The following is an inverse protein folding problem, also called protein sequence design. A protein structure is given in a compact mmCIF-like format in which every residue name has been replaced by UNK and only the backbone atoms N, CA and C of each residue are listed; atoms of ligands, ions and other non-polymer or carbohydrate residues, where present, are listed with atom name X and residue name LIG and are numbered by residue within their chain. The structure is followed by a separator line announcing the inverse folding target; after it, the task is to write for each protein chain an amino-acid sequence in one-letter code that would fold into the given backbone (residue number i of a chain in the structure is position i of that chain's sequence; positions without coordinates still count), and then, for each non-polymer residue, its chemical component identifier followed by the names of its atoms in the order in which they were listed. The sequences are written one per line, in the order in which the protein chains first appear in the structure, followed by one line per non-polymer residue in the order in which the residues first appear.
data_IF_020101840748
#
_entry.id   IF_020101840748
#
_cell.length_a   1.000
_cell.length_b   1.000
_cell.length_c   1.000
_cell.angle_alpha   90.00
_cell.angle_beta   90.00
_cell.angle_gamma   90.00
#
_symmetry.space_group_name_H-M   'P 1'
#
loop_
_entity.id
_entity.type
_entity.pdbx_description
1 polymer ?
#
# COMPACT_ATOMS: atom_id res chain seq x y z
N UNK A 1 8.90 -7.21 15.41
CA UNK A 1 9.38 -6.00 16.52
C UNK A 1 9.19 -6.52 17.77
N UNK A 2 8.57 -7.96 18.17
CA UNK A 2 8.88 -8.82 19.72
C UNK A 2 10.34 -9.00 19.79
N UNK A 3 10.58 -9.83 19.01
CA UNK A 3 12.04 -10.41 19.33
C UNK A 3 12.92 -9.29 19.46
N UNK A 4 13.00 -8.22 18.99
CA UNK A 4 14.19 -6.89 19.29
C UNK A 4 13.64 -6.46 20.80
N UNK A 5 12.78 -6.43 21.38
CA UNK A 5 12.20 -6.45 22.32
C UNK A 5 12.51 -7.22 23.73
N UNK A 6 12.40 -8.38 23.41
CA UNK A 6 13.06 -9.76 24.10
C UNK A 6 14.78 -9.80 24.42
N UNK A 7 15.01 -9.05 23.23
CA UNK A 7 16.61 -9.27 23.42
C UNK A 7 17.04 -8.44 24.10
N UNK A 8 16.59 -7.13 24.02
CA UNK A 8 17.25 -5.70 25.29
C UNK A 8 16.10 -6.16 26.44
N UNK A 9 15.28 -7.04 26.25
CA UNK A 9 15.07 -7.06 28.04
C UNK A 9 15.79 -8.47 28.47
N UNK A 10 16.36 -9.77 27.98
CA UNK A 10 17.33 -10.28 28.15
C UNK A 10 18.90 -9.19 29.05
N UNK A 11 18.86 -8.38 28.41
CA UNK A 11 20.15 -7.70 28.60
C UNK A 11 19.85 -6.81 30.06
N UNK A 12 18.46 -5.88 29.98
CA UNK A 12 18.33 -5.29 31.12
C UNK A 12 17.78 -6.49 32.66
N UNK A 13 17.40 -7.63 32.38
CA UNK A 13 16.88 -8.46 33.66
C UNK A 13 19.03 -8.89 34.08
N UNK A 14 19.84 -8.67 33.35
CA UNK A 14 20.95 -9.13 34.62
C UNK A 14 21.40 -7.87 34.84
N UNK A 15 20.37 -6.91 36.00
CA UNK A 15 20.80 -6.10 36.62
C UNK A 15 22.19 -4.45 36.74
N UNK A 16 22.39 -4.54 35.48
CA UNK A 16 23.18 -3.40 35.00
C UNK A 16 22.31 -2.59 34.62
N UNK A 17 22.80 -0.77 35.68
CA UNK A 17 22.21 0.39 35.35
C UNK A 17 22.56 1.04 34.23
N UNK A 18 23.68 0.46 33.19
CA UNK A 18 23.83 0.75 32.32
C UNK A 18 22.79 0.74 31.12
N UNK A 19 22.21 1.77 30.50
CA UNK A 19 20.96 1.63 29.62
C UNK A 19 22.07 1.26 28.12
N UNK A 20 23.26 1.56 27.53
CA UNK A 20 23.86 1.38 26.65
C UNK A 20 24.00 0.02 26.18
N UNK A 21 23.17 -0.06 24.82
CA UNK A 21 23.15 -1.68 24.37
C UNK A 21 23.44 -1.47 23.08
N UNK A 22 24.67 -2.29 22.48
CA UNK A 22 24.90 -2.40 20.97
C UNK A 22 24.19 -3.56 20.39
N UNK A 23 23.80 -3.33 19.69
CA UNK A 23 23.27 -4.80 18.80
C UNK A 23 24.13 -5.00 17.54
N UNK A 24 24.79 -6.47 17.53
CA UNK A 24 25.64 -6.46 16.38
C UNK A 24 25.05 -7.75 15.73
N UNK A 25 25.21 -7.87 14.51
CA UNK A 25 25.16 -9.11 13.77
C UNK A 25 25.64 -10.38 13.50
N UNK A 26 25.53 -10.78 14.01
CA UNK A 26 26.71 -12.42 14.39
C UNK A 26 26.67 -13.43 13.27
N UNK A 27 25.32 -13.49 12.49
CA UNK A 27 25.07 -14.62 11.85
C UNK A 27 24.18 -13.80 10.84
N UNK A 28 24.95 -14.23 9.14
CA UNK A 28 24.05 -13.67 8.15
C UNK A 28 23.78 -14.62 7.23
N UNK A 29 22.50 -15.35 7.19
CA UNK A 29 21.75 -16.47 5.80
C UNK A 29 21.02 -15.70 4.69
N UNK A 30 21.57 -14.74 3.64
CA UNK A 30 21.13 -13.86 2.81
C UNK A 30 19.65 -12.78 3.91
N UNK A 31 18.71 -13.37 3.73
CA UNK A 31 17.89 -12.25 4.25
C UNK A 31 17.50 -12.84 5.43
N UNK A 32 18.11 -14.10 6.39
CA UNK A 32 18.22 -14.27 7.32
C UNK A 32 19.13 -14.01 8.07
N UNK A 33 18.99 -12.78 9.35
CA UNK A 33 19.82 -12.44 10.17
C UNK A 33 19.69 -12.88 11.72
N UNK A 34 20.58 -13.42 12.38
CA UNK A 34 20.97 -13.74 13.76
C UNK A 34 21.60 -12.69 14.01
N UNK A 35 21.26 -11.94 15.43
CA UNK A 35 21.32 -10.78 15.95
C UNK A 35 21.68 -11.19 17.51
N UNK A 36 22.73 -10.26 17.76
CA UNK A 36 23.21 -10.33 19.69
C UNK A 36 23.19 -9.00 19.87
N UNK A 37 22.85 -8.68 21.41
CA UNK A 37 22.71 -7.91 22.25
C UNK A 37 23.67 -7.68 22.80
N UNK A 38 25.07 -6.81 23.26
CA UNK A 38 26.23 -6.35 23.57
C UNK A 38 25.88 -5.54 25.19
N UNK A 39 25.55 -5.05 25.96
CA UNK A 39 25.72 -4.68 27.25
C UNK A 39 27.21 -3.73 26.90
N UNK A 40 27.62 -2.11 26.76
CA UNK A 40 28.76 -1.23 26.99
C UNK A 40 29.05 -1.70 28.26
N UNK A 41 28.33 -1.36 29.37
CA UNK A 41 28.75 -1.56 30.73
C UNK A 41 28.96 -2.75 31.23
N UNK A 42 28.78 -3.51 31.19
CA UNK A 42 29.19 -4.84 31.77
C UNK A 42 29.36 -6.30 31.10
N UNK A 43 29.64 -5.81 29.57
CA UNK A 43 30.08 -6.53 28.64
C UNK A 43 29.56 -7.63 28.21
N UNK A 44 28.06 -8.08 29.20
CA UNK A 44 27.36 -8.79 28.85
C UNK A 44 26.77 -9.22 27.39
N UNK A 45 26.72 -10.40 26.93
CA UNK A 45 26.16 -10.35 25.20
C UNK A 45 25.09 -11.64 25.04
N UNK A 46 24.06 -11.38 24.98
CA UNK A 46 22.35 -11.61 25.45
C UNK A 46 23.08 -13.04 23.77
N UNK A 47 22.14 -14.01 24.13
CA UNK A 47 21.73 -15.54 23.39
C UNK A 47 21.56 -14.55 22.27
N UNK A 48 22.44 -15.05 20.91
CA UNK A 48 21.94 -14.89 19.77
C UNK A 48 20.83 -15.27 18.89
N UNK A 49 19.87 -14.23 18.85
CA UNK A 49 18.04 -14.81 18.37
C UNK A 49 18.24 -14.49 16.54
N UNK A 50 17.40 -15.59 16.40
CA UNK A 50 17.44 -15.54 14.93
C UNK A 50 15.68 -14.46 14.24
N UNK A 51 16.06 -13.55 13.42
CA UNK A 51 15.14 -12.32 13.23
C UNK A 51 14.10 -13.02 11.63
N UNK A 52 14.43 -14.48 10.98
CA UNK A 52 13.34 -14.84 10.45
C UNK A 52 13.02 -16.55 11.07
N UNK A 53 12.02 -16.77 10.25
CA UNK A 53 11.27 -18.36 11.09
C UNK A 53 12.31 -19.37 10.09
N UNK A 54 12.55 -20.25 10.61
CA UNK A 54 13.55 -21.59 10.08
C UNK A 54 12.50 -22.74 9.59
N UNK A 55 12.34 -23.20 9.12
CA UNK A 55 11.42 -24.65 8.77
C UNK A 55 12.74 -25.63 9.01
N UNK A 56 12.92 -26.07 9.48
CA UNK A 56 13.69 -27.76 9.73
C UNK A 56 13.13 -28.60 8.76
N UNK A 57 13.84 -28.76 8.07
CA UNK A 57 14.07 -29.88 6.88
C UNK A 57 14.58 -31.01 7.27
N UNK A 58 14.32 -32.32 7.01
CA UNK A 58 14.60 -33.67 7.24
C UNK A 58 16.10 -34.11 6.88
N UNK A 59 16.65 -33.29 6.09
CA UNK A 59 17.98 -33.19 5.65
C UNK A 59 18.55 -31.59 5.39
N UNK A 60 19.47 -31.44 5.54
CA UNK A 60 20.47 -30.78 5.47
C UNK A 60 20.52 -29.24 5.84
N UNK A 61 20.93 -28.17 6.07
CA UNK A 61 20.99 -26.85 7.09
C UNK A 61 19.16 -26.06 6.95
N UNK A 62 18.98 -25.80 8.11
CA UNK A 62 17.59 -24.72 8.41
C UNK A 62 17.54 -23.96 7.02
N UNK A 63 16.38 -23.70 6.52
CA UNK A 63 15.93 -22.82 5.40
C UNK A 63 15.42 -21.60 6.06
N UNK A 64 15.50 -20.56 5.92
CA UNK A 64 14.89 -19.07 5.96
C UNK A 64 13.20 -19.38 5.48
N UNK A 65 12.03 -18.65 6.43
CA UNK A 65 11.10 -18.51 5.25
C UNK A 65 11.29 -17.18 5.03
N UNK A 66 11.12 -17.24 3.33
CA UNK A 66 10.63 -15.81 2.79
C UNK A 66 9.87 -15.07 3.50
N UNK A 67 10.66 -14.02 3.39
CA UNK A 67 9.68 -12.68 4.49
C UNK A 67 8.40 -11.91 3.20
N UNK A 68 7.31 -12.94 3.42
CA UNK A 68 6.32 -12.74 2.98
C UNK A 68 5.92 -11.63 2.59
N UNK A 69 6.66 -10.22 3.05
CA UNK A 69 6.49 -8.70 3.63
C UNK A 69 7.24 -8.21 2.22
N UNK A 70 8.15 -8.64 1.77
CA UNK A 70 8.62 -8.50 0.63
C UNK A 70 8.44 -8.24 -0.88
N UNK A 71 6.65 -9.31 -0.61
CA UNK A 71 6.12 -9.71 -2.05
C UNK A 71 4.89 -8.89 -2.01
N UNK A 72 4.28 -8.53 -0.79
CA UNK A 72 3.30 -7.27 -1.03
C UNK A 72 3.13 -5.54 -1.40
N UNK A 73 4.85 -5.21 -1.52
CA UNK A 73 5.25 -4.12 -2.76
C UNK A 73 5.17 -4.46 -4.16
N UNK A 74 5.00 -5.88 -4.35
CA UNK A 74 6.09 -6.27 -5.31
C UNK A 74 4.75 -6.82 -6.52
N UNK A 75 3.40 -6.84 -5.35
CA UNK A 75 2.32 -7.29 -6.29
C UNK A 75 1.25 -6.04 -6.35
N UNK A 76 1.46 -4.51 -5.48
CA UNK A 76 1.60 -2.94 -5.54
C UNK A 76 1.79 -2.23 -6.57
N UNK A 77 2.94 -3.08 -6.96
CA UNK A 77 4.21 -2.19 -8.17
C UNK A 77 4.08 -2.48 -9.53
N UNK A 78 3.42 -3.90 -9.46
CA UNK A 78 3.09 -4.19 -11.23
C UNK A 78 4.77 -5.14 -11.17
N UNK A 79 5.34 -5.06 -10.62
CA UNK A 79 6.64 -5.99 -10.87
C UNK A 79 6.58 -7.10 -10.64
N UNK A 80 7.26 -8.03 -12.22
CA UNK A 80 7.51 -9.45 -12.54
C UNK A 80 8.36 -9.63 -11.44
N UNK A 81 8.40 -10.83 -11.34
CA UNK A 81 9.57 -11.81 -10.40
C UNK A 81 10.82 -11.68 -10.81
N UNK A 82 11.31 -11.45 -12.09
CA UNK A 82 12.38 -10.87 -12.66
C UNK A 82 12.92 -9.78 -12.32
N UNK A 83 11.91 -8.67 -11.77
CA UNK A 83 12.71 -7.31 -11.19
C UNK A 83 12.59 -7.27 -10.25
N UNK A 84 11.89 -8.07 -9.12
CA UNK A 84 12.03 -8.52 -7.55
C UNK A 84 13.43 -9.18 -7.87
N UNK A 85 14.24 -10.35 -8.48
CA UNK A 85 15.34 -10.83 -8.65
C UNK A 85 16.38 -10.18 -8.63
N UNK A 86 16.71 -9.12 -9.46
CA UNK A 86 17.07 -7.79 -9.74
C UNK A 86 17.41 -7.28 -8.80
N UNK A 87 16.46 -6.49 -8.12
CA UNK A 87 16.51 -5.98 -6.92
C UNK A 87 17.33 -6.38 -5.96
N UNK A 88 17.07 -7.76 -5.83
CA UNK A 88 17.56 -8.51 -4.78
C UNK A 88 19.08 -8.69 -4.90
N UNK A 89 19.48 -8.56 -6.05
CA UNK A 89 20.46 -9.15 -6.81
C UNK A 89 21.68 -7.86 -6.72
N UNK A 90 20.68 -6.54 -6.92
CA UNK A 90 21.18 -5.04 -6.31
C UNK A 90 21.80 -4.62 -5.25
N UNK A 91 20.82 -5.27 -4.58
CA UNK A 91 21.01 -5.40 -3.01
C UNK A 91 22.28 -6.51 -2.00
N UNK A 92 23.14 -7.00 -3.50
CA UNK A 92 23.75 -8.27 -2.65
C UNK A 92 23.30 -9.39 -2.08
N UNK A 93 21.71 -9.64 -2.21
CA UNK A 93 21.12 -10.79 -1.49
C UNK A 93 20.90 -11.29 -2.49
N UNK A 94 20.87 -12.52 -2.59
CA UNK A 94 20.77 -14.27 -2.99
C UNK A 94 19.00 -14.13 -3.33
N UNK A 95 18.50 -13.98 -4.37
CA UNK A 95 17.11 -14.39 -5.04
C UNK A 95 16.66 -15.69 -4.68
N UNK A 96 15.25 -15.70 -4.20
CA UNK A 96 14.78 -16.85 -3.90
C UNK A 96 14.57 -17.31 -4.87
N UNK A 97 13.87 -18.74 -5.28
CA UNK A 97 13.82 -19.48 -6.47
C UNK A 97 12.82 -18.72 -7.28
N UNK A 98 12.52 -18.34 -8.38
CA UNK A 98 11.45 -17.78 -9.34
C UNK A 98 9.95 -18.29 -9.16
N UNK A 99 10.17 -19.73 -8.87
CA UNK A 99 9.03 -20.75 -8.45
C UNK A 99 8.30 -20.50 -7.35
N UNK A 100 9.44 -20.35 -6.06
CA UNK A 100 8.95 -20.13 -5.07
C UNK A 100 8.39 -18.90 -4.82
N UNK A 101 8.90 -18.02 -5.30
CA UNK A 101 8.55 -16.45 -5.26
C UNK A 101 6.84 -16.55 -5.36
N UNK A 102 6.91 -16.90 -7.04
CA UNK A 102 5.59 -16.72 -7.41
C UNK A 102 4.82 -17.53 -7.06
N UNK A 103 4.93 -18.86 -6.53
CA UNK A 103 3.93 -19.74 -5.80
C UNK A 103 3.40 -18.89 -4.35
N UNK A 104 4.46 -18.24 -3.62
CA UNK A 104 4.19 -17.34 -2.52
C UNK A 104 3.39 -15.86 -2.79
N UNK A 105 3.67 -15.26 -4.22
CA UNK A 105 2.93 -14.30 -4.74
C UNK A 105 1.47 -14.27 -5.22
N UNK A 106 1.12 -15.62 -5.36
CA UNK A 106 -0.30 -16.55 -5.70
C UNK A 106 -0.88 -16.53 -4.15
N UNK A 107 -0.72 -17.37 -3.86
CA UNK A 107 -0.96 -16.86 -1.76
C UNK A 107 -1.46 -15.63 -1.95
N UNK A 108 -0.33 -15.53 -2.00
CA UNK A 108 -0.38 -13.42 -1.22
C UNK A 108 -1.84 -13.05 -1.92
N UNK A 109 -1.70 -13.14 -3.09
CA UNK A 109 -3.00 -12.80 -4.09
C UNK A 109 -4.46 -13.27 -2.89
N UNK A 110 -4.51 -14.07 -3.00
CA UNK A 110 -5.76 -15.12 -2.77
C UNK A 110 -6.12 -14.38 -1.13
N UNK A 111 -4.65 -14.28 -0.23
CA UNK A 111 -5.17 -13.64 1.01
C UNK A 111 -5.78 -12.33 0.71
N UNK A 112 -5.03 -11.62 -0.39
CA UNK A 112 -5.16 -10.31 -0.76
C UNK A 112 -6.86 -10.26 -0.67
N UNK A 113 -7.68 -11.06 -1.50
CA UNK A 113 -9.28 -11.19 -2.00
C UNK A 113 -9.97 -11.32 -0.81
N UNK A 114 -9.27 -12.62 -0.25
CA UNK A 114 -9.95 -13.03 1.39
C UNK A 114 -10.41 -11.42 2.13
N UNK A 115 -9.02 -10.85 2.52
CA UNK A 115 -8.83 -9.97 3.34
C UNK A 115 -9.93 -8.70 2.60
N UNK A 116 -10.30 -8.63 1.49
CA UNK A 116 -10.96 -7.88 0.49
C UNK A 116 -12.91 -7.95 0.67
N UNK A 117 -13.04 -9.30 0.86
CA UNK A 117 -13.94 -9.67 1.09
C UNK A 117 -14.45 -9.66 2.52
N UNK A 118 -13.55 -9.96 3.44
CA UNK A 118 -13.94 -9.27 4.62
C UNK A 118 -13.96 -7.78 5.16
N UNK A 119 -13.33 -7.46 4.52
CA UNK A 119 -13.50 -5.95 4.44
C UNK A 119 -14.81 -5.37 4.24
N UNK A 120 -15.14 -6.19 3.00
CA UNK A 120 -16.51 -5.64 1.78
C UNK A 120 -17.80 -5.65 2.76
N UNK A 121 -17.96 -7.20 3.77
CA UNK A 121 -18.48 -7.43 4.73
C UNK A 121 -18.99 -6.52 5.93
N UNK A 122 -17.93 -6.48 6.29
CA UNK A 122 -17.46 -5.59 7.28
C UNK A 122 -17.99 -3.56 7.20
N UNK A 123 -17.94 -3.43 5.88
CA UNK A 123 -18.18 -1.92 5.48
C UNK A 123 -19.85 -2.37 5.01
N UNK A 124 -20.55 -3.24 4.48
CA UNK A 124 -21.76 -3.45 4.81
C UNK A 124 -22.39 -3.55 5.54
N UNK A 125 -21.92 -3.74 6.98
CA UNK A 125 -22.57 -4.06 8.32
C UNK A 125 -22.50 -2.60 8.36
N UNK A 126 -21.80 -2.03 8.73
CA UNK A 126 -21.25 -0.28 9.02
C UNK A 126 -22.41 0.15 8.61
N UNK A 127 -22.47 0.75 7.17
CA UNK A 127 -23.05 1.25 6.23
C UNK A 127 -25.05 0.88 6.67
N UNK A 128 -25.22 -0.39 7.00
CA UNK A 128 -26.33 -1.23 7.62
C UNK A 128 -26.93 -0.72 8.98
N UNK A 129 -25.64 -0.22 9.82
CA UNK A 129 -25.63 0.03 10.90
C UNK A 129 -25.98 1.74 11.00
N UNK A 130 -25.76 2.03 10.04
CA UNK A 130 -25.55 4.03 10.12
C UNK A 130 -27.06 4.27 9.44
N UNK A 131 -27.39 3.48 7.89
CA UNK A 131 -28.89 3.70 7.90
C UNK A 131 -30.03 3.02 8.64
N UNK A 132 -29.78 2.68 9.82
CA UNK A 132 -30.64 2.08 10.42
C UNK A 132 -30.99 2.63 11.52
N UNK A 133 -29.94 3.58 12.02
CA UNK A 133 -29.50 4.51 13.02
C UNK A 133 -30.11 6.03 12.49
N UNK A 134 -30.33 6.28 10.71
CA UNK A 134 -30.48 7.31 10.51
C UNK A 134 -31.79 8.03 9.88
N UNK A 135 -33.11 6.75 10.07
CA UNK A 135 -34.62 6.11 9.55
C UNK A 135 -34.78 6.09 8.42
N UNK A 136 -34.00 6.29 7.21
CA UNK A 136 -33.59 6.45 6.05
C UNK A 136 -33.47 4.77 5.23
N UNK A 137 -34.30 4.26 5.48
CA UNK A 137 -34.25 3.05 4.83
C UNK A 137 -34.59 3.28 2.94
N UNK A 138 -33.42 3.21 2.19
CA UNK A 138 -33.99 3.94 0.67
C UNK A 138 -33.68 2.83 -0.12
N UNK A 139 -34.69 2.71 -1.02
CA UNK A 139 -34.39 1.72 -2.37
C UNK A 139 -33.40 1.46 -2.69
N UNK A 140 -31.67 2.39 -2.82
CA UNK A 140 -30.46 2.45 -3.44
C UNK A 140 -29.56 2.00 -2.53
N UNK A 141 -30.00 1.26 -1.36
CA UNK A 141 -28.97 0.89 -0.46
C UNK A 141 -27.90 -0.17 -0.80
N UNK A 142 -28.00 -0.78 -1.52
CA UNK A 142 -26.86 -1.77 -2.18
C UNK A 142 -25.73 -0.51 -3.33
N UNK A 143 -26.75 0.74 -3.94
CA UNK A 143 -25.73 1.37 -4.65
C UNK A 143 -24.97 2.23 -3.90
N UNK A 144 -25.53 3.12 -2.62
CA UNK A 144 -25.02 3.66 -1.58
C UNK A 144 -23.71 3.23 -0.75
N UNK A 145 -23.87 1.37 -0.23
CA UNK A 145 -22.59 0.82 0.06
C UNK A 145 -21.50 0.27 -1.16
N UNK A 146 -22.10 -0.13 -2.31
CA UNK A 146 -21.02 0.22 -3.32
C UNK A 146 -20.34 1.87 -3.60
N UNK A 147 -21.19 2.57 -3.74
CA UNK A 147 -20.52 3.84 -3.87
C UNK A 147 -19.42 4.31 -2.40
N UNK A 148 -20.15 4.25 -1.26
CA UNK A 148 -19.25 4.61 -0.01
C UNK A 148 -18.30 3.36 0.10
N UNK A 149 -18.30 2.36 -0.63
CA UNK A 149 -17.02 1.91 -0.50
C UNK A 149 -16.21 1.82 -1.63
N UNK A 150 -16.19 2.23 -2.37
CA UNK A 150 -15.41 2.88 -3.28
C UNK A 150 -14.96 4.30 -3.31
N UNK A 151 -15.34 5.31 -2.44
CA UNK A 151 -15.59 6.44 -1.90
C UNK A 151 -14.88 6.59 -0.83
N UNK A 152 -15.14 5.57 0.28
CA UNK A 152 -14.12 5.04 1.33
C UNK A 152 -13.16 4.17 1.42
N UNK A 153 -12.49 4.32 -0.23
CA UNK A 153 -10.87 3.76 -0.19
C UNK A 153 -10.20 5.00 0.27
N UNK A 154 -9.93 4.50 1.73
CA UNK A 154 -8.60 4.92 2.92
C UNK A 154 -7.57 5.28 1.44
N UNK A 155 -7.51 6.40 0.94
CA UNK A 155 -6.18 6.70 0.16
C UNK A 155 -5.17 5.38 0.22
N UNK A 156 -4.42 5.52 -1.29
CA UNK A 156 -3.83 3.84 -1.67
C UNK A 156 -2.57 4.22 -0.34
N UNK A 157 -1.98 5.18 0.26
CA UNK A 157 -1.14 5.62 1.70
C UNK A 157 -1.95 5.05 2.94
N UNK A 158 -3.27 5.68 3.17
CA UNK A 158 -3.66 4.57 4.37
C UNK A 158 -4.06 3.49 4.16
N UNK A 159 -4.89 3.06 2.93
CA UNK A 159 -4.76 1.65 2.97
C UNK A 159 -3.73 0.85 3.20
N UNK A 160 -2.36 1.36 2.50
CA UNK A 160 -0.85 0.73 2.90
C UNK A 160 -0.44 0.84 4.02
N UNK A 161 -0.81 1.78 4.80
CA UNK A 161 -0.49 1.68 6.52
C UNK A 161 -1.22 0.94 7.65
N UNK A 162 -2.17 0.70 7.14
CA UNK A 162 -3.56 0.17 7.79
C UNK A 162 -3.32 -1.51 7.55
N UNK A 163 -2.69 -1.52 6.27
CA UNK A 163 -2.23 -3.37 6.54
C UNK A 163 -1.09 -3.56 6.75
N UNK A 164 -0.24 -2.29 6.72
CA UNK A 164 1.55 -2.74 7.23
C UNK A 164 0.71 -2.75 9.24
N UNK A 165 0.07 -2.03 9.54
CA UNK A 165 -0.08 -2.51 11.04
C UNK A 165 -0.61 -3.41 11.53
N UNK A 166 -1.77 -4.38 10.52
CA UNK A 166 -2.26 -5.62 10.87
C UNK A 166 -1.63 -6.64 10.45
N UNK A 167 -0.34 -6.60 9.85
CA UNK A 167 1.30 -7.10 9.83
C UNK A 167 2.22 -7.14 11.24
N UNK A 168 1.56 -6.36 11.89
CA UNK A 168 2.56 -5.93 13.23
C UNK A 168 3.19 -5.19 12.81
N UNK A 169 3.41 -4.27 11.61
CA UNK A 169 4.35 -3.36 11.33
C UNK A 169 3.94 -2.13 12.05
N UNK A 170 4.74 -1.01 12.81
CA UNK A 170 3.92 -0.21 13.30
C UNK A 170 5.35 0.75 12.72
N UNK A 171 4.80 1.58 11.68
CA UNK A 171 5.25 2.70 11.03
C UNK A 171 5.14 3.79 11.87
N UNK A 172 6.26 4.57 12.74
CA UNK A 172 6.04 5.84 12.91
C UNK A 172 5.47 7.09 12.00
N UNK A 173 5.23 7.86 12.69
CA UNK A 173 4.32 9.00 12.36
C UNK A 173 4.66 10.02 11.44
N UNK A 174 6.81 10.33 11.88
CA UNK A 174 7.26 11.14 11.59
C UNK A 174 8.73 10.39 10.68
N UNK A 175 7.96 9.31 10.18
CA UNK A 175 9.09 8.29 8.96
C UNK A 175 9.00 8.73 8.20
N UNK A 176 9.45 8.75 7.04
CA UNK A 176 9.62 9.44 5.25
C UNK A 176 8.56 8.11 4.82
N UNK A 177 8.68 7.17 5.44
CA UNK A 177 7.60 6.40 4.78
C UNK A 177 6.18 6.82 4.67
N UNK A 178 5.61 7.17 6.06
CA UNK A 178 4.69 7.97 6.37
C UNK A 178 4.36 8.86 5.54
N UNK A 179 5.48 9.79 5.55
CA UNK A 179 5.18 11.00 5.15
C UNK A 179 4.72 10.82 3.74
N UNK A 180 5.44 9.73 2.75
CA UNK A 180 5.52 9.50 1.63
C UNK A 180 4.04 9.09 0.99
N UNK A 181 3.90 8.50 1.90
CA UNK A 181 2.11 7.33 1.78
C UNK A 181 1.26 8.98 1.92
N UNK A 182 1.31 9.58 3.12
CA UNK A 182 0.51 10.78 3.06
C UNK A 182 0.23 11.38 2.01
N UNK A 183 1.88 11.84 1.42
CA UNK A 183 1.63 12.87 0.44
C UNK A 183 0.97 12.38 -0.63
N UNK A 184 1.05 10.99 -1.18
CA UNK A 184 0.15 10.41 -2.45
C UNK A 184 -1.04 10.78 -1.84
N UNK A 185 -1.32 10.22 -1.24
CA UNK A 185 -2.71 10.64 -0.81
C UNK A 185 -3.50 11.99 -0.74
N UNK A 186 -2.46 12.74 -0.04
CA UNK A 186 -3.31 14.23 -0.19
C UNK A 186 -3.06 14.69 -1.50
N UNK A 187 -2.15 14.03 -2.66
CA UNK A 187 -2.76 14.31 -3.86
C UNK A 187 -3.26 14.17 -4.50
N UNK A 188 -4.01 12.85 -4.53
CA UNK A 188 -4.66 12.28 -5.14
C UNK A 188 -5.76 12.82 -4.75
N UNK A 189 -6.46 13.54 -3.44
CA UNK A 189 -7.63 14.32 -2.98
C UNK A 189 -6.99 15.60 -3.58
N UNK A 190 -6.12 16.56 -3.97
CA UNK A 190 -6.22 17.66 -4.57
C UNK A 190 -6.99 17.19 -5.97
N UNK A 191 -5.92 16.03 -7.11
CA UNK A 191 -6.35 15.96 -8.00
C UNK A 191 -8.21 15.35 -8.53
N UNK A 192 -8.43 14.83 -6.92
CA UNK A 192 -10.25 14.93 -7.45
C UNK A 192 -10.93 15.76 -6.85
N UNK A 193 -10.57 16.58 -6.08
CA UNK A 193 -11.29 18.01 -5.94
C UNK A 193 -11.32 18.78 -6.88
N UNK A 194 -9.88 18.78 -7.38
CA UNK A 194 -9.52 19.90 -8.80
C UNK A 194 -10.77 19.08 -10.14
N UNK A 195 -10.94 18.21 -10.17
CA UNK A 195 -11.33 17.64 -11.55
C UNK A 195 -12.89 17.51 -11.24
N UNK A 196 -13.82 17.97 -10.22
CA UNK A 196 -15.09 18.15 -9.47
C UNK A 196 -15.26 19.81 -9.75
N UNK A 197 -14.17 20.52 -9.65
CA UNK A 197 -13.92 22.12 -10.09
C UNK A 197 -15.25 22.18 -11.11
N UNK A 198 -15.41 23.53 -11.11
CA UNK A 198 -16.66 24.02 -12.67
C UNK A 198 -15.13 24.35 -13.18
N UNK A 199 -14.44 25.22 -13.06
CA UNK A 199 -13.23 25.68 -13.88
C UNK A 199 -12.85 24.61 -14.66
N UNK A 200 -12.06 23.43 -14.20
CA UNK A 200 -11.58 22.45 -14.72
C UNK A 200 -12.59 21.60 -15.37
N UNK A 201 -13.72 21.56 -15.45
CA UNK A 201 -14.94 20.54 -16.26
C UNK A 201 -14.77 21.89 -17.65
N UNK A 202 -15.26 22.97 -17.39
CA UNK A 202 -14.98 24.05 -18.45
C UNK A 202 -13.98 23.69 -19.08
N UNK A 203 -12.59 24.32 -18.51
CA UNK A 203 -11.37 24.12 -19.47
C UNK A 203 -11.57 22.52 -20.16
N UNK A 204 -11.28 21.65 -19.56
CA UNK A 204 -11.67 20.16 -20.51
C UNK A 204 -12.86 20.18 -21.47
N UNK A 205 -13.87 20.59 -21.48
CA UNK A 205 -14.73 20.61 -22.57
C UNK A 205 -14.48 21.62 -23.65
N UNK A 206 -14.32 22.95 -23.23
CA UNK A 206 -13.45 23.90 -24.39
C UNK A 206 -12.34 23.16 -25.05
N UNK A 207 -11.24 22.21 -24.61
CA UNK A 207 -10.15 21.60 -24.98
C UNK A 207 -10.68 20.36 -25.41
N UNK A 208 -11.65 19.71 -25.48
CA UNK A 208 -12.24 19.23 -26.49
C UNK A 208 -13.01 19.12 -27.01
N UNK A 209 -13.54 20.34 -27.29
CA UNK A 209 -14.60 20.79 -28.73
C UNK A 209 -13.37 21.59 -29.61
N UNK A 210 -12.43 22.32 -28.65
CA UNK A 210 -11.45 22.56 -29.97
C UNK A 210 -10.49 21.48 -30.72
N UNK A 211 -10.55 20.14 -29.93
CA UNK A 211 -9.87 18.83 -30.78
C UNK A 211 -10.69 18.40 -31.60
N UNK A 212 -12.53 18.63 -30.62
CA UNK A 212 -13.00 17.82 -32.31
C UNK A 212 -13.37 18.52 -33.40
N UNK A 213 -13.26 19.97 -33.19
CA UNK A 213 -13.85 21.00 -34.18
C UNK A 213 -12.24 21.20 -35.19
N UNK A 214 -10.96 20.42 -35.22
CA UNK A 214 -9.89 20.41 -35.66
C UNK A 214 -9.73 19.89 -36.61
N UNK A 215 -10.60 18.79 -37.49
CA UNK A 215 -10.44 17.88 -38.42
C UNK A 215 -11.26 18.65 -39.66
N UNK A 216 -13.22 19.57 -38.60
CA UNK A 216 -13.97 20.11 -39.41
C UNK A 216 -13.22 21.14 -39.76
N UNK A 217 -11.98 22.24 -39.18
CA UNK A 217 -11.66 23.36 -39.95
C UNK A 217 -11.14 23.25 -41.01
N UNK A 218 -9.86 21.36 -41.13
CA UNK A 218 -9.11 21.59 -42.14
C UNK A 218 -9.47 21.04 -43.17
N UNK A 219 -10.79 20.49 -43.43
CA UNK A 219 -11.15 19.94 -44.78
C UNK A 219 -12.50 20.25 -45.12
N UNK A 220 -12.96 21.78 -44.48
CA UNK A 220 -14.56 22.03 -45.19
C UNK A 220 -13.92 23.47 -46.17
N UNK A 221 -14.43 22.82 -47.22
CA UNK A 221 -14.71 23.93 -48.45
C UNK A 221 -15.82 25.02 -48.40
N UNK A 222 -16.71 24.65 -47.34
CA UNK A 222 -17.72 25.59 -47.45
C UNK A 222 -17.68 26.19 -45.94
N UNK A 223 -17.86 27.29 -46.17
CA UNK A 223 -18.34 28.04 -44.33
C UNK A 223 -20.05 28.12 -44.15
N UNK A 224 -19.70 26.44 -43.73
CA UNK A 224 -21.00 25.89 -42.71
C UNK A 224 -21.59 27.25 -41.75
N UNK A 225 -22.59 28.25 -42.16
CA UNK A 225 -23.72 29.12 -41.06
C UNK A 225 -23.68 28.24 -40.20
N UNK A 226 -23.40 28.81 -38.48
CA UNK A 226 -24.04 28.00 -37.81
C UNK A 226 -25.70 27.51 -37.98
N UNK A 227 -26.13 27.00 -38.56
CA UNK A 227 -27.22 26.57 -38.44
C UNK A 227 -27.45 25.37 -37.45
N UNK A 228 -28.39 25.97 -36.44
CA UNK A 228 -29.08 25.13 -35.04
C UNK A 228 -28.23 24.67 -33.63
N UNK A 229 -28.75 25.85 -32.95
CA UNK A 229 -28.16 25.86 -31.46
C UNK A 229 -28.45 24.41 -30.76
N UNK A 230 -26.52 23.86 -31.24
CA UNK A 230 -26.63 22.13 -30.40
C UNK A 230 -26.55 23.53 -28.88
N UNK A 231 -27.53 22.68 -27.86
CA UNK A 231 -27.69 23.55 -26.37
C UNK A 231 -26.42 23.08 -26.03
N UNK A 232 -25.89 23.79 -25.77
CA UNK A 232 -24.41 23.96 -25.43
C UNK A 232 -24.85 23.35 -23.71
N UNK A 233 -23.86 22.36 -23.66
CA UNK A 233 -24.02 21.50 -22.29
C UNK A 233 -23.63 22.52 -21.10
N UNK A 234 -24.41 22.49 -19.75
CA UNK A 234 -24.30 23.31 -18.91
C UNK A 234 -23.09 23.81 -18.00
N UNK A 235 -21.82 23.19 -18.59
CA UNK A 235 -20.44 24.02 -18.44
C UNK A 235 -19.96 24.80 -19.41
N UNK A 236 -20.55 25.19 -20.98
CA UNK A 236 -20.72 25.99 -21.68
C UNK A 236 -21.17 27.33 -21.42
N UNK A 237 -22.32 27.53 -20.95
CA UNK A 237 -23.09 28.97 -20.28
C UNK A 237 -22.50 29.45 -19.50
N UNK A 238 -20.83 30.54 -20.04
CA UNK A 238 -20.59 31.67 -19.14
C UNK A 238 -21.51 32.89 -18.95
N UNK A 239 -21.90 32.85 -17.42
CA UNK A 239 -22.29 33.89 -17.51
C UNK A 239 -21.26 35.51 -17.61
#
# INVERSE_FOLDING_TARGET
MQCLRNIIQQVHQQNCKNSLVSVSVVHRRGLAISICAECRGCHYKSTPMELSNTIKKPRGPGAGVLNEMILLPVMKSKMGMADVSLVLSCLNIKPPSDSLMQKKMNLMSDKATTVNEDEMCNNQHYVSRILTLSGRWTRNFSGLCHSATHSRTLGRGRATLILARAVGINVKKNSQMYMNLNRIDQKSQYHSRRKKSQAYKQSRYFLRKRVSNRPLLQESLYSCEPSTSSQDHSYGITY
#
